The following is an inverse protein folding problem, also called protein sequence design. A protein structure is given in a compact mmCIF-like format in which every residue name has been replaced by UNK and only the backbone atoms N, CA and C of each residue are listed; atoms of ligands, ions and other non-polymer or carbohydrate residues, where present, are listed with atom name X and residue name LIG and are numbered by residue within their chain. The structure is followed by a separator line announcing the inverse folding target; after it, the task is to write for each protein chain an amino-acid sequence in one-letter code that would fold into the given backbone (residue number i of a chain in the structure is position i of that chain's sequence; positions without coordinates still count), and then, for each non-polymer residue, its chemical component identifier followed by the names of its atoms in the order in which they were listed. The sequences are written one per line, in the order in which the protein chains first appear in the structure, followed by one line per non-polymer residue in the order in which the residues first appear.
data_IF_802227733789
#
_entry.id   IF_802227733789
#
_cell.length_a   1.000
_cell.length_b   1.000
_cell.length_c   1.000
_cell.angle_alpha   90.00
_cell.angle_beta   90.00
_cell.angle_gamma   90.00
#
_symmetry.space_group_name_H-M   'P 1'
#
loop_
_entity.id
_entity.type
_entity.pdbx_description
1 polymer ?
#
# COMPACT_ATOMS: atom_id res chain seq x y z
N UNK A 1 -21.26 -9.93 10.63
CA UNK A 1 -20.94 -9.27 11.72
C UNK A 1 -22.08 -8.26 11.98
N UNK A 2 -22.45 -8.00 13.07
CA UNK A 2 -23.57 -6.45 13.53
C UNK A 2 -22.29 -5.22 13.61
N UNK A 3 -22.27 -4.20 13.46
CA UNK A 3 -21.30 -3.29 13.38
C UNK A 3 -21.03 -3.28 15.19
N UNK A 4 -22.31 -3.32 15.52
CA UNK A 4 -22.31 -2.65 17.51
C UNK A 4 -21.31 -3.79 18.19
N UNK A 5 -21.37 -5.33 17.28
CA UNK A 5 -21.28 -6.20 18.00
C UNK A 5 -19.57 -6.02 17.64
N UNK A 6 -19.07 -6.12 16.31
CA UNK A 6 -17.36 -5.30 16.18
C UNK A 6 -17.24 -4.68 16.83
N UNK A 7 -17.78 -3.33 17.17
CA UNK A 7 -17.33 -2.68 17.78
C UNK A 7 -17.10 -3.04 19.78
N UNK A 8 -18.18 -3.21 20.06
CA UNK A 8 -17.79 -4.16 21.60
C UNK A 8 -16.74 -4.96 21.28
N UNK A 9 -16.54 -5.75 20.55
CA UNK A 9 -15.39 -6.65 20.88
C UNK A 9 -13.56 -5.47 20.44
N UNK A 10 -14.26 -4.54 19.74
CA UNK A 10 -12.71 -3.95 18.71
C UNK A 10 -12.66 -2.81 20.60
N UNK A 11 -13.58 -2.60 21.06
CA UNK A 11 -13.42 -1.54 22.25
C UNK A 11 -12.95 -2.18 23.68
N UNK A 12 -12.87 -3.95 23.45
CA UNK A 12 -12.86 -4.36 24.68
C UNK A 12 -11.05 -4.38 24.41
N UNK A 13 -10.70 -4.10 23.78
CA UNK A 13 -8.48 -4.22 23.87
C UNK A 13 -7.89 -1.94 24.29
N UNK A 14 -9.42 -1.37 24.20
CA UNK A 14 -9.67 -0.17 24.43
C UNK A 14 -8.16 0.23 24.97
N UNK A 15 -7.97 -0.08 26.40
CA UNK A 15 -6.57 0.56 27.45
C UNK A 15 -5.20 0.09 26.44
N UNK A 16 -5.50 -1.07 25.91
CA UNK A 16 -4.11 -1.43 25.50
C UNK A 16 -3.59 -0.57 23.94
N UNK A 17 -4.96 0.04 23.21
CA UNK A 17 -5.12 1.28 22.18
C UNK A 17 -3.79 2.39 22.78
N UNK A 18 -5.00 3.03 23.73
CA UNK A 18 -4.20 3.72 24.85
C UNK A 18 -2.84 3.89 25.38
N UNK A 19 -2.61 2.77 26.00
CA UNK A 19 -0.97 2.54 26.56
C UNK A 19 0.12 2.28 25.52
N UNK A 20 -0.80 1.79 24.41
CA UNK A 20 0.11 2.01 22.86
C UNK A 20 0.41 3.02 21.99
N UNK A 21 -0.51 3.71 22.08
CA UNK A 21 -0.86 4.66 21.03
C UNK A 21 -1.33 4.14 19.80
N UNK A 22 -1.61 2.79 19.66
CA UNK A 22 -2.01 1.84 18.88
C UNK A 22 -3.51 1.93 18.15
N UNK A 23 -4.29 0.99 17.67
CA UNK A 23 -5.89 0.88 17.25
C UNK A 23 -5.69 -0.52 16.16
N UNK A 24 -7.08 -0.15 15.09
CA UNK A 24 -7.19 -1.12 15.07
C UNK A 24 -6.65 -0.80 13.33
N UNK A 25 -6.92 -2.04 12.62
CA UNK A 25 -6.14 -1.95 11.04
C UNK A 25 -7.54 -2.60 10.69
N UNK A 26 -8.02 -1.80 9.29
CA UNK A 26 -9.12 -2.74 8.42
C UNK A 26 -8.32 -3.21 7.89
N UNK A 27 -8.74 -4.86 7.49
CA UNK A 27 -7.79 -5.25 6.18
C UNK A 27 -8.78 -6.17 5.58
N UNK A 28 -8.30 -7.29 4.83
CA UNK A 28 -9.11 -8.69 4.53
C UNK A 28 -8.95 -8.73 3.25
N UNK A 29 -10.13 -8.87 2.25
CA UNK A 29 -10.23 -8.67 0.83
C UNK A 29 -9.91 -7.37 0.72
N UNK A 30 -10.68 -6.71 -0.06
CA UNK A 30 -10.43 -5.24 -0.15
C UNK A 30 -11.37 -4.27 0.87
N UNK A 31 -10.92 -3.72 1.67
CA UNK A 31 -12.43 -2.88 2.28
C UNK A 31 -13.29 -2.55 2.02
N UNK A 32 -12.58 -1.50 1.56
CA UNK A 32 -13.41 -0.23 0.58
C UNK A 32 -14.37 -1.04 -0.41
N UNK A 33 -14.82 -2.12 -0.58
CA UNK A 33 -15.42 -2.88 -1.20
C UNK A 33 -16.55 -2.86 -0.39
N UNK A 34 -16.90 -2.78 0.72
CA UNK A 34 -17.63 -2.33 2.23
C UNK A 34 -18.22 -1.19 2.66
N UNK A 35 -17.93 -0.14 1.70
CA UNK A 35 -17.81 1.66 2.07
C UNK A 35 -18.59 2.06 3.18
N UNK A 36 -19.54 1.48 3.01
CA UNK A 36 -21.17 2.14 4.03
C UNK A 36 -20.37 1.59 5.45
N UNK A 37 -20.28 0.65 5.72
CA UNK A 37 -19.71 -0.74 6.71
C UNK A 37 -18.42 0.23 7.63
N UNK A 38 -17.52 0.06 6.58
CA UNK A 38 -16.30 0.59 6.94
C UNK A 38 -16.10 2.14 7.25
N UNK A 39 -16.79 2.83 6.77
CA UNK A 39 -17.46 4.07 6.88
C UNK A 39 -17.30 4.45 8.60
N UNK A 40 -18.65 3.85 8.45
CA UNK A 40 -19.39 3.81 9.92
C UNK A 40 -18.22 3.17 10.84
N UNK A 41 -17.67 2.52 11.03
CA UNK A 41 -17.17 2.18 11.58
C UNK A 41 -15.74 3.19 11.86
N UNK A 42 -14.90 3.46 11.12
CA UNK A 42 -14.13 4.06 11.31
C UNK A 42 -14.44 5.29 11.90
N UNK A 43 -15.69 6.02 11.78
CA UNK A 43 -16.56 6.91 12.51
C UNK A 43 -16.41 6.48 14.00
N UNK A 44 -17.12 5.95 14.02
CA UNK A 44 -17.33 5.31 15.76
C UNK A 44 -15.78 4.72 16.20
N UNK A 45 -14.98 4.54 15.73
CA UNK A 45 -13.55 4.29 16.35
C UNK A 45 -12.69 5.85 16.22
N UNK A 46 -13.04 6.78 15.37
CA UNK A 46 -12.32 7.98 16.07
C UNK A 46 -13.30 8.85 17.12
N UNK A 47 -14.78 8.60 17.23
CA UNK A 47 -15.06 9.20 18.37
C UNK A 47 -15.02 8.65 19.35
N UNK A 48 -14.04 7.23 19.78
CA UNK A 48 -13.70 6.34 20.98
C UNK A 48 -12.46 7.16 21.41
N UNK A 49 -11.52 7.51 20.00
CA UNK A 49 -10.40 7.83 20.16
C UNK A 49 -9.71 6.51 20.21
N UNK A 50 -9.71 5.65 19.58
CA UNK A 50 -8.98 4.31 19.15
C UNK A 50 -8.17 4.98 17.93
N UNK A 51 -7.27 4.55 17.52
CA UNK A 51 -6.25 4.66 16.54
C UNK A 51 -7.06 4.00 15.15
N UNK A 52 -6.84 4.07 13.98
CA UNK A 52 -7.31 3.66 12.75
C UNK A 52 -6.86 3.65 11.62
N UNK A 53 -6.59 2.19 10.85
CA UNK A 53 -5.60 2.36 10.32
C UNK A 53 -6.44 1.47 8.66
N UNK A 54 -5.90 2.04 7.57
CA UNK A 54 -6.47 0.72 6.40
C UNK A 54 -5.74 0.21 5.67
N UNK A 55 -5.85 -0.72 5.34
CA UNK A 55 -5.01 -1.45 4.48
C UNK A 55 -5.91 -1.62 2.89
N UNK A 56 -5.42 -1.02 1.84
CA UNK A 56 -6.36 -1.14 0.68
C UNK A 56 -5.19 -1.44 -0.44
N UNK A 57 -5.54 -2.31 -1.28
CA UNK A 57 -5.03 -2.16 -3.09
C UNK A 57 -5.14 -1.01 -3.69
N UNK A 58 -5.91 0.08 -3.19
CA UNK A 58 -6.33 1.55 -4.27
C UNK A 58 -7.30 1.20 -5.05
N UNK A 59 -7.90 0.04 -5.26
CA UNK A 59 -8.80 0.42 -6.07
C UNK A 59 -10.49 1.05 -5.70
N UNK A 60 -10.45 2.28 -5.36
CA UNK A 60 -12.00 2.13 -4.52
C UNK A 60 -12.47 3.80 -5.69
N UNK A 61 -13.26 4.43 -5.33
CA UNK A 61 -14.08 5.13 -5.92
C UNK A 61 -13.63 6.60 -4.87
N UNK A 62 -12.52 7.24 -5.88
CA UNK A 62 -11.75 8.43 -5.48
C UNK A 62 -12.79 9.51 -4.37
N UNK A 63 -13.44 9.70 -4.88
CA UNK A 63 -14.55 10.87 -4.58
C UNK A 63 -15.20 10.63 -3.30
N UNK A 64 -15.71 9.27 -2.95
CA UNK A 64 -16.59 8.86 -1.71
C UNK A 64 -15.38 8.47 -0.86
N UNK A 65 -14.33 7.77 -1.44
CA UNK A 65 -13.16 7.96 -0.40
C UNK A 65 -12.83 8.96 0.38
N UNK A 66 -12.24 10.15 -0.28
CA UNK A 66 -11.91 11.28 0.06
C UNK A 66 -12.76 11.75 1.21
N UNK A 67 -14.31 11.96 0.64
CA UNK A 67 -15.78 12.31 1.27
C UNK A 67 -15.67 11.22 2.70
N UNK A 68 -16.07 10.61 2.77
CA UNK A 68 -16.23 10.02 3.45
C UNK A 68 -15.46 9.00 4.18
N UNK A 69 -13.86 8.76 3.90
CA UNK A 69 -13.01 8.13 4.91
C UNK A 69 -12.14 8.63 5.44
N UNK A 70 -11.87 9.42 4.45
CA UNK A 70 -10.02 9.60 4.42
C UNK A 70 -9.82 10.81 5.93
N UNK A 71 -10.90 11.54 6.39
CA UNK A 71 -10.86 12.36 7.61
C UNK A 71 -10.96 11.45 8.94
N UNK A 72 -11.24 10.15 8.63
CA UNK A 72 -11.20 9.30 9.66
C UNK A 72 -10.10 8.25 9.73
N UNK A 73 -9.17 8.22 9.17
CA UNK A 73 -7.95 7.39 9.06
C UNK A 73 -7.10 8.40 9.62
N UNK A 74 -6.32 7.47 10.53
CA UNK A 74 -4.53 7.89 10.94
C UNK A 74 -3.79 7.25 10.26
N UNK A 75 -3.90 6.19 9.57
CA UNK A 75 -2.47 5.66 8.68
C UNK A 75 -3.27 4.79 7.34
N UNK A 76 -2.57 4.97 6.48
CA UNK A 76 -3.02 4.29 5.13
C UNK A 76 -1.97 3.28 4.62
N UNK A 77 -2.27 2.26 4.72
CA UNK A 77 -1.36 0.58 4.14
C UNK A 77 -1.87 1.04 2.29
N UNK A 78 -0.81 1.72 1.53
CA UNK A 78 -1.78 1.04 0.32
C UNK A 78 -0.65 0.25 -0.53
N UNK A 79 -1.06 -1.14 -0.79
CA UNK A 79 -0.44 -1.78 -1.78
C UNK A 79 -0.43 -1.97 -2.85
N UNK A 80 0.28 -1.34 -3.48
CA UNK A 80 1.23 -1.19 -5.05
C UNK A 80 2.11 -2.22 -5.61
N UNK A 81 1.16 -3.50 -6.34
CA UNK A 81 1.81 -5.03 -6.79
C UNK A 81 2.58 -4.64 -7.90
N UNK A 82 1.84 -3.91 -8.98
CA UNK A 82 3.00 -4.58 -10.66
C UNK A 82 2.62 -2.61 -10.53
N UNK A 83 4.15 -1.78 -11.29
CA UNK A 83 3.76 -0.29 -12.14
C UNK A 83 3.55 -0.41 -13.35
N UNK A 84 3.48 -1.87 -13.85
CA UNK A 84 3.12 -1.88 -15.51
C UNK A 84 1.29 -2.34 -15.63
N UNK A 85 0.95 -1.82 -16.07
CA UNK A 85 -1.00 -1.81 -16.34
C UNK A 85 -1.61 -3.53 -16.45
N UNK A 86 -0.64 -3.79 -17.65
CA UNK A 86 -0.94 -5.24 -18.26
C UNK A 86 -0.42 -6.20 -17.70
N UNK A 87 0.73 -5.85 -17.24
CA UNK A 87 1.08 -7.29 -16.23
C UNK A 87 0.07 -7.31 -14.79
N UNK A 88 0.10 -5.67 -14.51
CA UNK A 88 -1.37 -5.66 -12.80
C UNK A 88 -2.65 -6.72 -14.07
N UNK A 89 -3.00 -7.07 -15.03
CA UNK A 89 -4.31 -7.02 -15.29
C UNK A 89 -4.04 -8.43 -15.79
N UNK A 90 -3.12 -8.96 -16.30
CA UNK A 90 -3.00 -10.39 -16.27
C UNK A 90 -2.60 -10.82 -14.77
N UNK A 91 -2.23 -10.52 -13.86
CA UNK A 91 -1.90 -11.04 -12.34
C UNK A 91 -3.45 -10.63 -11.37
N UNK A 92 -3.96 -9.47 -11.78
CA UNK A 92 -5.17 -9.11 -10.70
C UNK A 92 -6.57 -9.44 -11.61
N UNK A 93 -6.51 -9.25 -12.74
CA UNK A 93 -7.80 -9.14 -13.41
C UNK A 93 -8.46 -7.78 -13.72
N UNK A 94 -7.68 -6.92 -13.50
CA UNK A 94 -7.54 -5.23 -13.56
C UNK A 94 -6.67 -4.61 -14.04
N UNK A 95 -6.49 -3.41 -14.92
CA UNK A 95 -5.09 -2.60 -15.14
C UNK A 95 -5.30 -2.12 -13.56
N UNK A 96 -4.07 -1.03 -13.62
CA UNK A 96 -3.85 -0.12 -12.29
C UNK A 96 -3.73 1.12 -12.23
N UNK A 97 -4.35 1.83 -13.55
CA UNK A 97 -4.94 3.08 -13.77
C UNK A 97 -5.36 3.82 -12.51
N UNK A 98 -6.56 3.52 -12.07
CA UNK A 98 -7.24 3.99 -11.16
C UNK A 98 -6.39 3.63 -9.84
N UNK A 99 -5.93 2.98 -9.40
CA UNK A 99 -4.76 2.71 -8.72
C UNK A 99 -3.48 3.85 -8.43
N UNK A 100 -2.81 3.72 -9.42
CA UNK A 100 -2.14 5.19 -9.43
C UNK A 100 -2.62 6.37 -9.53
N UNK A 101 -3.50 6.59 -10.12
CA UNK A 101 -4.44 7.89 -9.69
C UNK A 101 -4.43 7.97 -8.04
N UNK A 102 -5.03 7.15 -7.56
CA UNK A 102 -6.00 7.18 -6.34
C UNK A 102 -4.53 7.29 -5.41
N UNK A 103 -3.44 6.73 -6.04
CA UNK A 103 -2.21 6.68 -5.08
C UNK A 103 -1.53 8.28 -5.15
N UNK A 104 -1.60 8.81 -6.26
CA UNK A 104 -1.14 10.23 -6.71
C UNK A 104 -2.00 11.51 -5.83
N UNK A 105 -3.21 11.14 -5.57
CA UNK A 105 -4.17 11.72 -5.26
C UNK A 105 -4.08 11.43 -3.22
N UNK A 106 -4.06 10.43 -2.77
CA UNK A 106 -3.42 10.65 -1.75
C UNK A 106 -2.06 10.97 -1.08
N UNK A 107 -1.01 10.76 -1.88
CA UNK A 107 0.29 11.37 -1.54
C UNK A 107 0.12 12.98 -1.61
N UNK A 108 -1.02 13.55 -2.39
CA UNK A 108 -0.96 15.04 -2.78
C UNK A 108 -1.64 15.22 -1.43
N UNK A 109 -2.54 14.94 -0.82
CA UNK A 109 -3.59 15.25 0.40
C UNK A 109 -3.33 14.50 1.85
N UNK A 110 -2.56 13.24 1.75
CA UNK A 110 -2.36 12.78 2.99
C UNK A 110 -0.81 11.84 3.30
N UNK A 111 -0.02 12.43 2.48
CA UNK A 111 1.18 11.90 2.22
C UNK A 111 1.57 11.64 3.83
N UNK A 112 1.66 12.09 4.73
CA UNK A 112 2.21 11.97 6.33
C UNK A 112 1.72 10.54 6.89
N UNK A 113 0.12 10.15 6.79
CA UNK A 113 -0.91 8.92 6.84
C UNK A 113 -0.16 7.32 5.87
N UNK A 114 0.39 7.85 4.59
CA UNK A 114 0.44 7.15 3.78
C UNK A 114 1.92 6.11 3.87
N UNK A 115 1.89 4.72 3.30
CA UNK A 115 2.85 3.89 3.34
C UNK A 115 2.56 3.16 2.51
N UNK A 116 3.21 2.97 1.34
CA UNK A 116 3.12 2.16 0.57
C UNK A 116 3.92 0.76 0.31
N UNK A 117 3.14 -0.07 0.05
CA UNK A 117 3.54 -1.55 0.08
C UNK A 117 3.26 -2.33 -0.73
N UNK A 118 4.86 -2.72 -1.29
CA UNK A 118 5.00 -3.93 -2.33
C UNK A 118 5.64 -5.02 -1.65
N UNK A 119 4.46 -6.40 -1.86
CA UNK A 119 4.77 -7.36 -2.12
C UNK A 119 5.03 -8.46 -3.03
N UNK A 120 6.54 -8.66 -1.94
CA UNK A 120 7.45 -9.44 -3.29
C UNK A 120 7.11 -10.64 -3.33
N UNK A 121 6.21 -10.74 -4.93
CA UNK A 121 6.14 -12.40 -4.80
C UNK A 121 7.09 -13.00 -6.25
N UNK A 122 7.77 -13.79 -6.00
CA UNK A 122 9.45 -14.18 -6.59
C UNK A 122 8.57 -14.56 -8.26
N UNK A 123 9.05 -13.41 -9.38
CA UNK A 123 8.76 -13.98 -10.50
C UNK A 123 7.94 -12.89 -11.04
N UNK A 124 6.98 -12.12 -10.69
CA UNK A 124 5.56 -11.36 -10.38
C UNK A 124 6.04 -10.34 -10.20
N UNK A 125 5.59 -9.90 -8.72
CA UNK A 125 6.22 -8.41 -8.10
C UNK A 125 7.66 -8.23 -7.92
N UNK A 126 8.63 -9.08 -7.33
CA UNK A 126 9.99 -9.53 -7.24
C UNK A 126 10.76 -9.27 -8.36
N UNK A 127 10.81 -8.47 -9.32
CA UNK A 127 11.62 -7.70 -10.43
C UNK A 127 12.02 -6.68 -10.32
N UNK A 128 13.11 -6.66 -10.94
CA UNK A 128 14.31 -6.02 -10.68
C UNK A 128 12.87 -4.37 -11.42
N UNK A 129 12.79 -4.94 -12.99
CA UNK A 129 11.83 -3.98 -13.12
C UNK A 129 10.96 -3.19 -12.73
N UNK A 130 10.09 -4.14 -12.05
CA UNK A 130 8.88 -4.05 -11.36
C UNK A 130 9.33 -2.84 -10.28
N UNK A 131 10.69 -3.59 -9.32
CA UNK A 131 10.60 -2.45 -8.32
C UNK A 131 11.09 -1.08 -8.84
N UNK A 132 12.25 -1.18 -9.40
CA UNK A 132 12.96 0.57 -10.01
C UNK A 132 11.35 1.18 -10.66
N UNK A 133 10.69 0.30 -11.19
CA UNK A 133 9.30 1.65 -11.73
C UNK A 133 8.62 1.74 -10.63
N UNK A 134 8.49 1.08 -9.48
CA UNK A 134 7.72 1.35 -8.29
C UNK A 134 8.90 2.38 -7.28
N UNK A 135 9.82 2.33 -7.11
CA UNK A 135 11.04 3.34 -6.56
C UNK A 135 10.55 4.67 -7.18
N UNK A 136 10.66 4.63 -9.06
CA UNK A 136 10.19 5.90 -9.36
C UNK A 136 9.13 6.64 -8.91
N UNK A 137 7.64 5.62 -8.95
CA UNK A 137 6.94 6.00 -8.41
C UNK A 137 6.45 6.80 -6.90
N UNK A 138 7.01 6.21 -6.29
CA UNK A 138 7.21 6.34 -4.88
C UNK A 138 7.88 7.83 -4.38
N UNK A 139 9.30 8.32 -5.44
CA UNK A 139 9.79 8.96 -5.25
C UNK A 139 9.43 10.26 -6.47
N UNK A 140 8.64 10.02 -7.50
CA UNK A 140 8.18 11.38 -8.12
C UNK A 140 6.85 11.97 -6.91
N UNK A 141 6.34 11.07 -6.58
CA UNK A 141 5.31 11.48 -5.54
C UNK A 141 5.55 11.80 -3.96
N UNK A 142 6.88 11.53 -4.25
CA UNK A 142 7.71 11.99 -2.65
C UNK A 142 6.95 11.11 -1.43
N UNK A 143 6.97 9.97 -2.13
CA UNK A 143 6.91 9.24 -0.92
C UNK A 143 7.68 8.92 0.44
N UNK A 144 7.48 9.24 1.44
CA UNK A 144 8.38 9.03 2.21
C UNK A 144 8.70 7.32 3.26
N UNK A 145 7.50 7.04 3.12
CA UNK A 145 6.72 5.62 3.84
C UNK A 145 7.11 4.28 2.80
N UNK A 146 7.86 3.41 2.77
CA UNK A 146 7.39 2.14 1.95
C UNK A 146 7.76 0.67 2.78
N UNK A 147 7.25 0.02 2.66
CA UNK A 147 7.72 -1.16 2.90
C UNK A 147 7.64 -2.18 1.85
N UNK A 148 8.89 -3.46 2.44
CA UNK A 148 8.27 -4.24 1.23
C UNK A 148 8.01 -5.77 2.00
N UNK A 149 7.11 -6.38 1.70
CA UNK A 149 6.36 -7.47 1.96
C UNK A 149 7.19 -8.80 2.05
N UNK A 150 8.20 -9.65 1.84
CA UNK A 150 8.73 -10.87 1.79
C UNK A 150 7.44 -12.05 1.51
N UNK A 151 7.84 -12.26 0.29
CA UNK A 151 6.52 -13.57 -0.08
C UNK A 151 6.37 -14.74 0.96
N UNK A 152 5.42 -14.50 1.65
CA UNK A 152 4.84 -15.93 2.42
C UNK A 152 3.81 -16.69 1.54
N UNK A 153 4.08 -18.24 1.74
CA UNK A 153 2.85 -18.75 0.70
C UNK A 153 2.13 -19.60 1.77
N UNK A 154 1.29 -18.68 2.72
CA UNK A 154 0.47 -19.10 4.06
C UNK A 154 -0.73 -18.56 3.33
N UNK A 155 -0.82 -17.55 2.23
CA UNK A 155 -2.39 -17.62 1.63
C UNK A 155 -2.62 -18.55 0.28
N UNK A 156 -1.78 -19.37 -0.43
CA UNK A 156 -1.71 -20.92 -0.80
C UNK A 156 -2.55 -22.09 -0.02
N UNK A 157 -1.59 -22.22 1.42
CA UNK A 157 -2.66 -23.29 2.27
C UNK A 157 -3.60 -22.44 2.43
N UNK A 158 -3.93 -21.47 3.07
CA UNK A 158 -5.70 -21.09 3.02
C UNK A 158 -6.68 -21.15 2.08
N UNK A 159 -6.06 -21.16 0.59
CA UNK A 159 -6.81 -21.23 -0.58
C UNK A 159 -6.85 -23.20 -0.94
N UNK A 160 -6.10 -23.77 -0.54
CA UNK A 160 -6.01 -25.12 -0.87
C UNK A 160 -7.68 -25.84 0.24
N UNK A 161 -7.13 -25.31 1.45
CA UNK A 161 -8.49 -25.45 3.02
C UNK A 161 -10.13 -24.83 2.18
N UNK A 162 -9.82 -23.81 1.20
CA UNK A 162 -11.11 -23.35 0.37
C UNK A 162 -11.35 -24.05 -0.71
N UNK A 163 -10.88 -25.02 -0.99
CA UNK A 163 -10.84 -25.80 -2.30
C UNK A 163 -10.94 -24.52 -3.25
N UNK A 164 -9.84 -23.42 -3.12
CA UNK A 164 -9.78 -22.59 -4.48
C UNK A 164 -8.27 -23.33 -5.35
N UNK A 165 -8.74 -22.46 -6.83
CA UNK A 165 -7.61 -22.92 -7.22
C UNK A 165 -6.53 -22.11 -7.02
N UNK A 166 -5.25 -23.13 -6.73
CA UNK A 166 -4.01 -21.99 -6.44
C UNK A 166 -3.41 -21.48 -8.03
N UNK A 167 -2.99 -20.34 -7.99
CA UNK A 167 -2.27 -19.66 -9.52
C UNK A 167 -1.30 -20.66 -9.81
N UNK A 168 -0.72 -20.31 -11.08
CA UNK A 168 0.24 -20.52 -11.33
C UNK A 168 1.94 -19.96 -11.05
N UNK A 169 2.85 -21.13 -11.24
CA UNK A 169 4.11 -20.52 -11.45
C UNK A 169 4.10 -19.42 -9.78
N UNK A 170 3.64 -19.80 -8.93
CA UNK A 170 3.84 -19.14 -7.48
C UNK A 170 4.40 -20.19 -6.48
N UNK A 171 6.01 -19.42 -6.44
CA UNK A 171 6.61 -20.27 -4.87
C UNK A 171 5.67 -20.82 -3.93
N UNK A 172 6.11 -22.04 -3.28
CA UNK A 172 5.87 -22.76 -2.41
C UNK A 172 6.20 -22.86 -1.19
N UNK A 173 7.43 -22.15 -0.84
CA UNK A 173 8.12 -21.60 -0.04
C UNK A 173 8.42 -20.24 0.07
N UNK A 174 8.40 -19.80 1.67
CA UNK A 174 8.93 -18.33 1.74
C UNK A 174 10.36 -17.91 0.79
N UNK A 175 10.29 -16.65 0.76
CA UNK A 175 11.55 -16.11 0.65
C UNK A 175 12.32 -15.81 1.52
N UNK A 176 13.76 -16.32 0.95
CA UNK A 176 14.96 -16.36 1.87
C UNK A 176 15.54 -14.96 2.30
N UNK A 177 16.00 -14.59 3.25
CA UNK A 177 16.30 -13.66 3.96
C UNK A 177 17.28 -12.98 2.82
N UNK A 178 18.50 -13.59 2.46
CA UNK A 178 19.22 -12.63 1.52
C UNK A 178 19.02 -12.51 0.27
N UNK A 179 17.59 -13.39 -0.48
CA UNK A 179 16.62 -12.71 -1.85
C UNK A 179 15.70 -11.22 -0.99
N UNK A 180 15.29 -11.29 0.30
CA UNK A 180 14.58 -10.40 0.68
C UNK A 180 16.01 -8.80 0.95
N UNK A 181 16.70 -9.11 1.19
CA UNK A 181 17.86 -7.97 1.86
C UNK A 181 18.10 -7.65 -0.46
N UNK A 182 18.31 -8.57 -1.05
CA UNK A 182 18.53 -7.99 -2.05
C UNK A 182 17.61 -7.11 -2.83
N UNK A 183 16.50 -7.22 -2.95
CA UNK A 183 15.43 -6.49 -2.84
C UNK A 183 15.57 -4.86 -2.74
N UNK A 184 15.45 -5.50 -1.08
CA UNK A 184 15.49 -4.10 -0.31
C UNK A 184 16.81 -3.15 -0.88
N UNK A 185 17.95 -3.92 -0.96
CA UNK A 185 19.27 -2.80 -1.50
C UNK A 185 18.90 -2.24 -2.84
N UNK A 186 18.42 -2.96 -3.84
CA UNK A 186 17.47 -3.07 -5.23
C UNK A 186 17.17 -1.49 -4.70
N UNK A 187 15.49 -1.93 -4.42
CA UNK A 187 14.94 -0.74 -4.51
C UNK A 187 15.36 0.31 -3.81
N UNK A 188 15.80 0.53 -2.46
CA UNK A 188 17.04 1.61 -2.46
C UNK A 188 17.91 2.24 -2.42
N UNK A 189 18.70 1.73 -3.88
CA UNK A 189 19.33 1.81 -4.19
C UNK A 189 18.42 3.06 -5.86
N UNK A 190 17.31 2.45 -6.22
CA UNK A 190 16.84 3.09 -6.99
C UNK A 190 15.96 4.08 -7.05
N UNK A 191 15.52 3.89 -5.85
CA UNK A 191 15.47 5.79 -5.02
C UNK A 191 16.01 6.51 -4.89
N UNK A 192 17.42 6.07 -4.36
CA UNK A 192 19.22 7.14 -4.72
C UNK A 192 19.47 8.01 -5.90
N UNK A 193 19.81 6.57 -7.15
CA UNK A 193 19.93 6.76 -8.04
C UNK A 193 19.28 8.22 -8.85
N UNK A 194 17.83 7.67 -8.75
CA UNK A 194 17.18 8.53 -9.22
C UNK A 194 16.55 10.47 -8.68
N UNK A 195 17.39 10.44 -7.55
CA UNK A 195 17.37 11.60 -6.72
C UNK A 195 18.58 12.13 -7.34
N UNK A 196 19.59 11.53 -7.60
CA UNK A 196 20.96 12.44 -7.88
C UNK A 196 20.91 12.66 -9.51
N UNK A 197 19.69 12.07 -10.29
CA UNK A 197 19.64 12.54 -11.86
C UNK A 197 18.83 13.83 -11.93
N UNK A 198 17.74 13.51 -11.08
CA UNK A 198 17.31 14.90 -10.64
C UNK A 198 17.39 16.21 -10.01
N UNK A 199 18.46 16.11 -8.99
CA UNK A 199 19.47 17.02 -8.50
C UNK A 199 20.35 17.42 -9.75
N UNK A 200 20.52 16.47 -10.74
CA UNK A 200 21.51 17.42 -12.00
C UNK A 200 20.71 17.97 -12.77
N UNK A 201 19.70 17.55 -13.32
CA UNK A 201 18.62 18.12 -13.72
C UNK A 201 18.01 19.56 -13.47
N UNK A 202 17.89 19.63 -12.27
CA UNK A 202 17.29 20.83 -11.43
C UNK A 202 18.65 21.38 -11.71
N UNK A 203 19.91 21.60 -11.34
CA UNK A 203 21.32 22.05 -11.51
C UNK A 203 21.32 22.71 -13.00
N UNK A 204 21.19 22.26 -13.85
CA UNK A 204 21.48 22.56 -15.46
C UNK A 204 20.27 23.00 -15.93
N UNK A 205 18.98 23.36 -15.62
CA UNK A 205 18.19 24.13 -16.10
C UNK A 205 18.28 25.47 -14.94
N UNK A 206 19.05 25.17 -13.80
CA UNK A 206 19.41 26.77 -13.51
C UNK A 206 20.52 27.77 -13.80
N UNK A 207 21.37 26.77 -14.12
CA UNK A 207 22.21 27.33 -15.10
C UNK A 207 22.17 28.21 -16.88
N UNK A 208 21.00 27.40 -17.26
CA UNK A 208 20.36 28.29 -18.68
C UNK A 208 19.57 29.52 -18.49
N UNK A 209 19.76 29.69 -17.15
CA UNK A 209 18.59 31.16 -17.01
C UNK A 209 19.63 32.16 -16.95
N UNK A 210 20.86 31.94 -16.67
CA UNK A 210 21.72 33.17 -16.30
C UNK A 210 22.57 33.56 -17.42
N UNK A 211 22.48 33.37 -18.64
CA UNK A 211 22.91 33.98 -19.48
C UNK A 211 21.75 34.27 -20.84
N UNK A 212 21.23 35.91 -20.08
CA UNK A 212 20.79 36.65 -21.12
C UNK A 212 20.54 38.24 -20.27
#
# INVERSE_FOLDING_TARGET
MAIDELCRLILADRHFYRASGGGVTLSGGEPTMHHDYVTTLLRIMKEEGVGTALQTCGYFDTTRFCDEMLANLDLIYFDLKLADGNLHRIHTGRDNALILKNLAMLAAIAKERLVVRVPLVPGITATENNLSAIASIVRDLGIARWELLPYNPGGLHKRRKLGKRLPRGVAEIPMGRDEEQAFRELFSRSLRILESIDKIRRQSCRSTFITQ
#
